data_IF_054633531322
#
_entry.id   IF_054633531322
#
_cell.length_a   1.000
_cell.length_b   1.000
_cell.length_c   1.000
_cell.angle_alpha   90.00
_cell.angle_beta   90.00
_cell.angle_gamma   90.00
#
_symmetry.space_group_name_H-M   'P 1'
#
loop_
_entity.id
_entity.type
_entity.pdbx_description
1 polymer ?
#
# COMPACT_ATOMS: atom_id res chain seq x y z
N UNK A 1 14.39 4.24 -2.78
CA UNK A 1 13.33 4.60 -2.49
C UNK A 1 13.01 3.77 -0.90
N UNK A 2 13.04 3.98 0.00
CA UNK A 2 12.11 2.70 0.89
C UNK A 2 10.81 2.70 1.40
N UNK A 3 10.25 1.30 1.07
CA UNK A 3 8.45 1.29 1.56
C UNK A 3 8.57 0.50 2.94
N UNK A 4 7.92 0.51 4.13
CA UNK A 4 7.59 -0.05 5.07
C UNK A 4 6.62 -1.02 4.89
N UNK A 5 6.41 -1.97 4.49
CA UNK A 5 5.03 -3.26 4.75
C UNK A 5 4.87 -3.50 6.15
N UNK A 6 3.81 -2.95 6.68
CA UNK A 6 3.54 -3.19 7.96
C UNK A 6 2.60 -3.98 8.20
N UNK A 7 2.26 -4.88 8.82
CA UNK A 7 1.04 -6.28 9.22
C UNK A 7 0.96 -6.73 10.26
N UNK A 8 -0.14 -6.90 11.14
CA UNK A 8 -0.50 -7.29 12.32
C UNK A 8 -1.08 -8.15 12.56
N UNK A 9 -0.79 -9.21 13.47
CA UNK A 9 -1.43 -10.86 14.15
C UNK A 9 -0.67 -10.91 15.27
N UNK A 10 -0.89 -12.21 15.56
CA UNK A 10 -0.79 -12.54 17.55
C UNK A 10 0.82 -13.36 17.46
N UNK A 11 1.54 -12.40 18.11
CA UNK A 11 3.22 -12.80 18.18
C UNK A 11 3.12 -12.82 19.84
N UNK A 12 4.15 -13.40 20.37
CA UNK A 12 4.54 -13.19 21.83
C UNK A 12 5.44 -12.02 21.71
N UNK A 13 5.42 -11.15 22.77
CA UNK A 13 6.11 -10.02 22.78
C UNK A 13 6.98 -10.55 24.23
N UNK A 14 8.15 -9.96 23.75
CA UNK A 14 9.08 -10.73 24.51
C UNK A 14 9.94 -9.36 24.90
N UNK A 15 11.76 -9.96 25.05
CA UNK A 15 12.19 -8.66 25.67
C UNK A 15 12.35 -7.18 24.74
N UNK A 16 11.21 -7.05 23.31
CA UNK A 16 11.03 -5.84 22.04
C UNK A 16 10.02 -5.87 21.72
N UNK A 17 9.60 -5.10 20.97
CA UNK A 17 8.72 -4.80 20.13
C UNK A 17 8.27 -6.11 18.96
N UNK A 18 7.20 -6.74 19.02
CA UNK A 18 7.10 -7.77 17.76
C UNK A 18 7.32 -6.75 16.10
N UNK A 19 8.61 -7.72 15.78
CA UNK A 19 8.92 -7.31 14.48
C UNK A 19 8.01 -8.22 13.30
N UNK A 20 7.02 -7.05 12.72
CA UNK A 20 5.74 -7.14 12.26
C UNK A 20 5.86 -5.62 11.02
N UNK A 21 7.09 -5.94 10.24
CA UNK A 21 7.20 -5.30 8.85
C UNK A 21 8.65 -5.84 8.41
N UNK A 22 8.33 -5.81 7.01
CA UNK A 22 9.42 -5.41 6.17
C UNK A 22 9.84 -4.78 5.34
N UNK A 23 11.35 -4.65 4.74
CA UNK A 23 11.41 -3.45 3.76
C UNK A 23 11.58 -3.34 2.47
N UNK A 24 10.47 -2.79 1.34
CA UNK A 24 10.79 -3.03 -0.04
C UNK A 24 11.33 -1.65 -0.46
N UNK A 25 12.60 -2.40 -1.22
CA UNK A 25 13.55 -1.59 -1.25
C UNK A 25 12.75 -0.97 -3.16
N UNK A 26 12.38 0.27 -3.41
CA UNK A 26 12.33 0.75 -4.80
C UNK A 26 13.85 1.24 -5.21
N UNK A 27 14.10 0.93 -6.38
CA UNK A 27 14.84 1.59 -7.59
C UNK A 27 14.31 1.71 -8.99
N UNK A 28 15.09 2.85 -9.91
CA UNK A 28 14.76 3.24 -10.69
C UNK A 28 16.06 2.99 -11.31
N UNK A 29 16.36 2.96 -12.79
CA UNK A 29 17.37 2.76 -13.42
C UNK A 29 17.94 4.02 -13.77
N UNK A 30 17.11 5.00 -13.53
CA UNK A 30 16.68 6.55 -14.19
C UNK A 30 15.75 7.09 -13.49
N UNK A 31 15.96 8.83 -14.20
CA UNK A 31 14.94 9.10 -13.54
C UNK A 31 13.61 9.56 -13.84
N UNK A 32 13.44 8.83 -15.39
CA UNK A 32 12.20 8.64 -16.51
C UNK A 32 11.45 7.54 -16.20
N UNK A 33 11.13 7.36 -14.94
CA UNK A 33 10.20 5.97 -14.44
C UNK A 33 8.83 6.28 -14.22
N UNK A 34 7.82 5.19 -14.41
CA UNK A 34 6.79 5.28 -14.74
C UNK A 34 6.12 5.01 -12.77
N UNK A 35 5.62 6.39 -12.64
CA UNK A 35 5.08 5.97 -11.08
C UNK A 35 3.53 6.26 -11.03
N UNK A 36 2.74 5.60 -11.11
CA UNK A 36 1.09 5.68 -11.53
C UNK A 36 0.27 6.22 -9.89
N UNK A 37 0.21 7.28 -10.04
CA UNK A 37 -0.17 7.57 -8.53
C UNK A 37 -2.03 7.92 -8.51
N UNK A 38 -2.21 7.64 -9.51
CA UNK A 38 -4.30 7.49 -9.25
C UNK A 38 -4.61 6.52 -9.52
N UNK A 39 -3.95 4.93 -9.77
CA UNK A 39 -4.07 3.67 -9.62
C UNK A 39 -3.65 3.56 -8.40
N UNK A 40 -2.94 4.25 -7.71
CA UNK A 40 -2.54 3.51 -6.07
C UNK A 40 -3.33 3.95 -4.82
N UNK A 41 -4.32 5.12 -4.97
CA UNK A 41 -4.96 5.83 -4.36
C UNK A 41 -5.93 4.97 -3.48
N UNK A 42 -6.10 5.44 -2.08
CA UNK A 42 -5.92 4.95 -1.22
C UNK A 42 -7.66 5.79 -0.65
N UNK A 43 -8.61 5.44 0.13
CA UNK A 43 -9.60 6.24 0.85
C UNK A 43 -9.04 6.66 1.90
N UNK A 44 -9.44 8.04 2.37
CA UNK A 44 -8.86 8.53 3.57
C UNK A 44 -9.31 7.87 4.98
N UNK A 45 -8.65 7.53 5.94
CA UNK A 45 -9.08 7.05 7.03
C UNK A 45 -10.44 8.31 7.51
N UNK A 46 -11.69 7.83 7.93
CA UNK A 46 -12.65 9.11 8.04
C UNK A 46 -12.54 9.51 9.59
N UNK A 47 -11.93 9.05 10.33
CA UNK A 47 -11.73 10.14 11.97
C UNK A 47 -11.38 11.43 11.54
N UNK A 48 -10.26 11.86 10.44
CA UNK A 48 -9.74 12.40 10.62
C UNK A 48 -10.22 14.13 9.95
N UNK A 49 -11.80 13.22 8.97
CA UNK A 49 -12.59 14.21 7.98
C UNK A 49 -13.39 14.81 8.86
N UNK A 50 -14.36 13.96 9.94
CA UNK A 50 -15.45 14.82 10.71
C UNK A 50 -15.38 15.71 11.34
N UNK A 51 -14.04 16.27 12.23
CA UNK A 51 -13.95 17.15 13.25
C UNK A 51 -13.04 18.58 12.52
N UNK A 52 -12.40 18.42 11.84
CA UNK A 52 -11.87 19.42 11.14
C UNK A 52 -12.42 20.08 9.64
N UNK A 53 -13.41 19.87 9.52
CA UNK A 53 -13.91 20.09 8.03
C UNK A 53 -13.08 19.15 6.96
N UNK A 54 -13.63 19.19 6.17
CA UNK A 54 -12.53 18.63 4.99
C UNK A 54 -11.93 19.61 4.60
N UNK A 55 -10.51 19.29 5.04
CA UNK A 55 -8.69 20.45 4.97
C UNK A 55 -8.79 21.58 5.81
N UNK A 56 -9.60 21.68 6.80
CA UNK A 56 -9.61 22.68 7.98
C UNK A 56 -9.23 24.14 7.06
N UNK A 57 -10.01 24.55 6.11
CA UNK A 57 -10.40 25.41 5.23
C UNK A 57 -11.69 26.57 5.32
N UNK A 58 -11.77 27.35 5.38
CA UNK A 58 -13.41 28.23 6.01
C UNK A 58 -13.99 28.63 4.82
N UNK A 59 -13.38 28.21 3.16
CA UNK A 59 -13.70 29.36 2.43
C UNK A 59 -12.84 27.72 0.69
N UNK A 60 -13.62 26.53 1.11
CA UNK A 60 -13.30 25.98 -0.01
C UNK A 60 -15.09 24.91 -0.90
N UNK A 61 -15.27 25.54 -1.78
CA UNK A 61 -16.44 24.71 -2.46
C UNK A 61 -16.78 23.28 -2.15
N UNK A 62 -17.44 22.82 -1.36
CA UNK A 62 -17.72 21.57 -0.84
C UNK A 62 -18.09 20.56 -1.92
N UNK A 63 -18.41 20.74 -3.42
CA UNK A 63 -18.18 19.67 -4.16
C UNK A 63 -17.36 19.25 -4.57
N UNK A 64 -16.07 20.37 -4.52
CA UNK A 64 -14.64 20.44 -5.05
C UNK A 64 -13.94 19.51 -3.83
N UNK A 65 -14.57 19.25 -2.56
CA UNK A 65 -14.08 18.87 -1.31
C UNK A 65 -14.66 17.63 -1.65
N UNK A 66 -15.40 17.20 -1.74
CA UNK A 66 -16.29 15.38 -2.14
C UNK A 66 -15.39 15.21 -3.13
N UNK A 67 -15.36 15.95 -4.15
CA UNK A 67 -14.18 14.99 -5.03
C UNK A 67 -13.26 14.75 -4.42
N UNK A 68 -12.13 15.46 -4.04
CA UNK A 68 -11.03 15.49 -3.74
C UNK A 68 -10.79 13.80 -2.28
N UNK A 69 -11.90 13.81 -1.37
CA UNK A 69 -12.06 13.19 -0.29
C UNK A 69 -12.58 11.68 -1.54
N UNK A 70 -13.14 11.89 -2.31
CA UNK A 70 -13.75 10.48 -3.21
C UNK A 70 -12.70 9.95 -3.92
N UNK A 71 -11.68 10.99 -4.76
CA UNK A 71 -10.85 10.67 -5.49
C UNK A 71 -9.28 9.78 -4.33
N UNK A 72 -9.62 10.24 -3.34
CA UNK A 72 -8.72 9.69 -2.05
C UNK A 72 -6.67 10.07 -2.52
N UNK A 73 -6.51 9.61 -1.50
CA UNK A 73 -4.54 10.06 -1.46
C UNK A 73 -4.04 8.97 -2.14
N UNK A 74 -2.58 9.23 -2.48
CA UNK A 74 -1.90 8.39 -2.77
C UNK A 74 -1.02 7.99 -1.30
N UNK A 75 -0.84 6.35 -0.77
CA UNK A 75 -0.73 5.90 0.37
C UNK A 75 0.83 6.30 0.70
N UNK A 76 1.29 6.56 1.82
CA UNK A 76 2.56 7.18 2.37
C UNK A 76 3.52 5.54 2.06
N UNK A 77 4.74 5.72 2.42
CA UNK A 77 5.78 5.39 2.30
C UNK A 77 5.97 3.79 3.12
N UNK A 78 4.70 3.90 4.32
CA UNK A 78 4.60 2.96 5.07
C UNK A 78 3.00 2.17 5.07
N UNK A 79 2.82 0.70 4.64
CA UNK A 79 1.88 0.26 4.17
C UNK A 79 1.25 -0.27 5.17
N UNK A 80 0.38 0.10 5.76
CA UNK A 80 -0.59 -0.71 7.32
C UNK A 80 -2.17 -1.22 6.48
N UNK A 81 -1.95 -1.11 5.72
CA UNK A 81 -3.52 -1.30 5.40
C UNK A 81 -3.88 -2.66 4.52
N UNK A 82 -2.50 -3.19 4.38
CA UNK A 82 -2.34 -4.65 3.59
C UNK A 82 -2.04 -5.49 4.70
N UNK A 83 -2.64 -6.81 4.63
CA UNK A 83 -2.19 -7.63 5.98
C UNK A 83 -1.61 -8.34 5.18
N UNK A 84 -0.93 -9.76 5.84
CA UNK A 84 0.06 -10.78 5.32
C UNK A 84 -1.40 -11.94 5.05
N UNK A 85 -0.97 -12.70 4.20
CA UNK A 85 -1.34 -13.97 3.65
C UNK A 85 -1.88 -15.11 4.29
N UNK A 86 -1.74 -14.70 5.48
CA UNK A 86 -2.42 -15.54 7.07
C UNK A 86 -3.98 -15.11 7.07
N UNK A 87 -3.86 -13.53 6.86
CA UNK A 87 -5.11 -12.90 6.76
C UNK A 87 -6.39 -13.35 5.84
N UNK A 88 -5.47 -13.56 4.64
CA UNK A 88 -6.18 -13.80 3.05
C UNK A 88 -6.47 -15.53 3.12
N UNK A 89 -6.72 -16.38 4.07
CA UNK A 89 -6.98 -17.62 3.63
C UNK A 89 -7.48 -18.36 2.20
N UNK A 90 -7.86 -17.37 1.14
CA UNK A 90 -7.69 -17.99 -0.14
C UNK A 90 -6.81 -17.88 -0.95
N UNK A 91 -5.87 -17.02 -0.85
CA UNK A 91 -4.28 -16.90 -1.42
C UNK A 91 -3.90 -18.16 -1.13
N UNK A 92 -3.59 -18.70 0.43
CA UNK A 92 -3.16 -19.49 0.04
C UNK A 92 -2.54 -21.33 -0.55
N UNK A 93 -1.59 -20.98 -0.84
CA UNK A 93 -1.08 -22.11 -1.83
C UNK A 93 -0.04 -22.95 -1.01
N UNK A 94 0.42 -22.66 -0.08
CA UNK A 94 1.41 -24.01 1.15
C UNK A 94 2.69 -23.57 0.31
N UNK A 95 3.09 -22.45 0.53
CA UNK A 95 4.41 -21.83 0.32
C UNK A 95 4.63 -21.12 1.35
N UNK A 96 6.04 -21.37 2.28
CA UNK A 96 6.30 -20.82 3.09
C UNK A 96 6.49 -19.11 3.46
N UNK A 97 6.92 -18.68 2.32
CA UNK A 97 7.31 -17.09 2.22
C UNK A 97 6.04 -16.50 1.07
N UNK A 98 4.86 -17.10 1.04
CA UNK A 98 3.82 -16.07 -0.22
C UNK A 98 3.80 -14.78 -0.20
N UNK A 99 3.96 -13.78 -0.60
CA UNK A 99 3.55 -12.39 -0.54
C UNK A 99 1.59 -12.03 -0.87
N UNK A 100 1.07 -11.45 -0.04
CA UNK A 100 -0.48 -11.74 -0.77
C UNK A 100 -0.36 -10.54 -2.06
N UNK A 101 -1.38 -11.30 -2.72
CA UNK A 101 -1.83 -10.88 -4.22
C UNK A 101 -1.52 -9.03 -4.30
N UNK A 102 -2.15 -8.01 -3.17
CA UNK A 102 -2.58 -7.24 -3.26
C UNK A 102 -1.05 -6.37 -3.12
N UNK A 103 -0.11 -6.77 -2.38
CA UNK A 103 0.96 -6.01 -2.00
C UNK A 103 1.88 -5.98 -3.31
N UNK A 104 1.79 -7.29 -4.67
CA UNK A 104 2.26 -7.46 -5.66
C UNK A 104 1.37 -6.55 -6.66
N UNK A 105 -0.34 -6.18 -6.59
CA UNK A 105 -0.91 -5.66 -7.71
C UNK A 105 -0.58 -3.99 -7.31
N UNK A 106 -0.22 -3.86 -5.93
CA UNK A 106 0.22 -2.18 -5.59
C UNK A 106 1.50 -1.92 -6.57
N UNK A 107 2.78 -2.53 -6.10
CA UNK A 107 3.44 -2.43 -6.79
C UNK A 107 3.63 -2.33 -8.15
N UNK A 108 2.70 -3.36 -8.86
CA UNK A 108 2.59 -3.27 -10.55
C UNK A 108 2.02 -2.33 -10.56
N UNK A 109 1.25 -1.91 -10.31
CA UNK A 109 -0.37 -0.66 -10.89
C UNK A 109 0.64 0.35 -10.60
N UNK A 110 1.80 0.67 -9.63
CA UNK A 110 2.78 2.02 -9.12
C UNK A 110 3.93 2.32 -10.20
N UNK A 111 4.31 0.93 -11.09
CA UNK A 111 5.49 1.38 -11.50
C UNK A 111 5.40 0.12 -13.19
N UNK A 112 3.98 -0.15 -13.61
CA UNK A 112 4.08 -0.62 -14.98
C UNK A 112 2.74 0.01 -15.54
N UNK A 113 3.00 -0.23 -16.98
CA UNK A 113 1.98 0.13 -17.81
C UNK A 113 1.45 -1.41 -18.25
N UNK A 114 0.27 -1.24 -19.03
CA UNK A 114 -0.45 -2.17 -19.41
C UNK A 114 0.36 -2.66 -20.86
N UNK A 115 0.89 -3.57 -21.02
CA UNK A 115 1.47 -4.25 -22.40
C UNK A 115 3.46 -4.26 -21.76
N UNK A 116 3.72 -4.17 -20.39
CA UNK A 116 5.23 -4.17 -20.10
C UNK A 116 5.27 -5.37 -19.09
N UNK A 117 6.45 -5.80 -19.84
CA UNK A 117 7.11 -7.44 -18.66
C UNK A 117 7.37 -7.19 -17.73
N UNK A 118 6.63 -8.07 -16.54
CA UNK A 118 7.27 -7.89 -14.77
C UNK A 118 7.85 -9.54 -15.12
N UNK A 119 9.11 -9.46 -14.11
CA UNK A 119 9.91 -10.17 -13.99
C UNK A 119 10.21 -10.88 -12.55
N UNK A 120 10.13 -11.89 -11.92
CA UNK A 120 10.42 -12.47 -10.89
C UNK A 120 11.74 -13.76 -11.15
N UNK A 121 12.44 -13.47 -10.27
CA UNK A 121 13.37 -14.35 -10.30
C UNK A 121 13.59 -15.52 -9.36
N UNK A 122 13.08 -14.77 -7.92
CA UNK A 122 13.03 -15.78 -7.05
C UNK A 122 11.95 -16.25 -6.32
N UNK A 123 10.88 -16.77 -7.54
CA UNK A 123 10.10 -17.45 -7.46
C UNK A 123 9.49 -17.36 -5.70
N UNK A 124 8.86 -16.33 -5.29
CA UNK A 124 7.83 -16.78 -4.03
C UNK A 124 6.02 -17.22 -4.92
N UNK A 125 5.87 -18.17 -3.89
CA UNK A 125 4.69 -18.43 -4.69
C UNK A 125 3.16 -17.25 -4.76
N UNK A 126 2.87 -17.24 -5.84
CA UNK A 126 1.66 -15.98 -5.99
C UNK A 126 0.26 -16.72 -5.47
#
# INVERSE_FOLDING_TARGET
MKIIWCYTGPSPANKDFPKKHDVIFRYSLNDDYVFNNDDIRVAYKATFTKERGVHGAKNKDIDKLKEVHERGKVPEDWWADMSNVSAWRNELVDYATQKPEALLQRIIKASSDEGMVVADFLVAAV
#
